data_IF_589584138574
#
_entry.id   IF_589584138574
#
_cell.length_a   1.000
_cell.length_b   1.000
_cell.length_c   1.000
_cell.angle_alpha   90.00
_cell.angle_beta   90.00
_cell.angle_gamma   90.00
#
_symmetry.space_group_name_H-M   'P 1'
#
loop_
_entity.id
_entity.type
_entity.pdbx_description
1 polymer ?
#
# COMPACT_ATOMS: atom_id res chain seq x y z
N UNK A 1 -10.49 -17.88 22.13
CA UNK A 1 -9.35 -18.31 21.93
C UNK A 1 -8.64 -18.23 20.70
N UNK A 2 -9.66 -19.10 19.81
CA UNK A 2 -8.59 -19.35 18.48
C UNK A 2 -8.61 -18.23 17.60
N UNK A 3 -9.46 -17.34 17.28
CA UNK A 3 -9.58 -16.45 16.63
C UNK A 3 -8.10 -15.28 16.63
N UNK A 4 -7.73 -15.08 17.91
CA UNK A 4 -6.62 -14.22 18.25
C UNK A 4 -5.19 -15.23 17.40
N UNK A 5 -5.42 -16.58 17.82
CA UNK A 5 -4.23 -17.50 17.73
C UNK A 5 -4.42 -17.65 15.64
N UNK A 6 -5.50 -17.78 15.57
CA UNK A 6 -5.52 -17.61 13.67
C UNK A 6 -5.05 -15.93 12.96
N UNK A 7 -5.10 -14.90 13.80
CA UNK A 7 -4.62 -13.36 13.76
C UNK A 7 -3.55 -13.31 13.33
N UNK A 8 -2.97 -13.81 14.59
CA UNK A 8 -1.48 -13.61 15.09
C UNK A 8 -0.93 -14.75 13.64
N UNK A 9 -1.27 -16.30 13.98
CA UNK A 9 -0.67 -16.94 12.27
C UNK A 9 -0.60 -15.72 11.30
N UNK A 10 -1.27 -15.47 10.99
CA UNK A 10 -1.71 -14.63 9.80
C UNK A 10 -0.27 -13.22 9.85
N UNK A 11 -0.74 -12.72 10.79
CA UNK A 11 0.03 -11.90 10.61
C UNK A 11 1.43 -11.80 10.61
N UNK A 12 2.08 -13.09 11.86
CA UNK A 12 3.39 -13.44 11.78
C UNK A 12 3.81 -14.30 10.12
N UNK A 13 3.47 -15.32 9.56
CA UNK A 13 3.08 -15.35 7.96
C UNK A 13 3.17 -14.13 7.15
N UNK A 14 2.34 -13.08 7.58
CA UNK A 14 2.09 -12.16 6.17
C UNK A 14 3.37 -11.07 6.13
N UNK A 15 4.48 -11.06 7.47
CA UNK A 15 5.18 -10.21 7.70
C UNK A 15 6.34 -11.15 6.94
N UNK A 16 6.84 -12.94 7.64
CA UNK A 16 7.93 -13.21 6.98
C UNK A 16 7.57 -13.16 5.21
N UNK A 17 6.24 -13.34 4.54
CA UNK A 17 6.38 -13.20 2.84
C UNK A 17 6.30 -11.57 2.65
N UNK A 18 6.12 -10.72 2.97
CA UNK A 18 6.49 -9.37 2.95
C UNK A 18 8.21 -9.15 2.70
N UNK A 19 8.88 -9.92 4.01
CA UNK A 19 10.25 -9.84 3.97
C UNK A 19 10.95 -10.35 2.80
N UNK A 20 10.64 -11.07 2.04
CA UNK A 20 10.98 -12.01 0.82
C UNK A 20 10.54 -11.45 0.14
N UNK A 21 9.40 -10.76 -0.25
CA UNK A 21 9.13 -10.03 -1.26
C UNK A 21 9.49 -8.81 -1.81
N UNK A 22 10.12 -8.34 -0.75
CA UNK A 22 10.96 -6.84 -0.62
C UNK A 22 12.34 -6.81 -0.84
N UNK A 23 12.73 -8.28 -0.70
CA UNK A 23 14.51 -8.71 -0.37
C UNK A 23 15.44 -8.30 -1.79
N UNK A 24 14.84 -8.78 -2.48
CA UNK A 24 15.45 -8.98 -4.19
C UNK A 24 15.15 -7.71 -5.11
N UNK A 25 14.68 -6.50 -4.20
CA UNK A 25 14.38 -5.56 -5.22
C UNK A 25 15.52 -4.74 -6.04
N UNK A 26 15.48 -4.40 -7.24
CA UNK A 26 16.83 -4.15 -7.98
C UNK A 26 16.84 -2.72 -7.58
N UNK A 27 18.27 -1.85 -7.05
CA UNK A 27 18.44 -0.85 -6.30
C UNK A 27 17.83 0.42 -6.99
N UNK A 28 18.04 0.32 -8.38
CA UNK A 28 16.89 1.33 -8.82
C UNK A 28 15.53 1.40 -8.54
N UNK A 29 15.01 0.90 -8.15
CA UNK A 29 13.53 0.35 -7.75
C UNK A 29 13.09 0.61 -6.18
N UNK A 30 13.94 1.13 -5.23
CA UNK A 30 13.93 1.50 -4.07
C UNK A 30 12.86 2.57 -3.73
N UNK A 31 13.05 3.76 -4.46
CA UNK A 31 12.31 4.78 -4.41
C UNK A 31 11.14 4.70 -5.13
N UNK A 32 10.34 4.36 -6.07
CA UNK A 32 9.40 3.15 -6.28
C UNK A 32 8.83 2.72 -5.60
N UNK A 33 9.15 2.04 -4.76
CA UNK A 33 8.94 0.86 -3.94
C UNK A 33 8.38 1.56 -2.62
N UNK A 34 9.21 2.39 -2.50
CA UNK A 34 8.72 3.20 -0.98
C UNK A 34 7.77 3.91 -1.28
N UNK A 35 7.05 4.27 -2.20
CA UNK A 35 5.87 5.07 -3.17
C UNK A 35 5.12 4.18 -3.28
N UNK A 36 5.12 2.37 -3.56
CA UNK A 36 4.09 1.66 -3.79
C UNK A 36 3.34 1.25 -2.35
N UNK A 37 4.87 1.00 -1.26
CA UNK A 37 4.77 1.12 -0.15
C UNK A 37 3.81 1.67 0.44
N UNK A 38 3.69 2.93 0.45
CA UNK A 38 3.07 4.06 1.08
C UNK A 38 1.52 4.59 0.21
N UNK A 39 1.41 3.88 -0.88
CA UNK A 39 0.30 3.31 -1.97
C UNK A 39 -1.09 2.31 -1.16
N UNK A 40 -0.50 1.48 -0.80
CA UNK A 40 -0.57 0.18 -0.47
C UNK A 40 -1.06 0.09 1.37
N UNK A 41 -0.44 1.03 2.12
CA UNK A 41 -0.80 1.94 3.55
C UNK A 41 -2.44 2.19 3.66
N UNK A 42 -2.79 2.81 2.07
CA UNK A 42 -4.08 3.37 2.32
C UNK A 42 -5.12 2.64 2.40
N UNK A 43 -4.68 1.22 2.55
CA UNK A 43 -6.21 0.00 2.94
C UNK A 43 -6.63 0.24 4.12
N UNK A 44 -6.04 1.46 5.15
CA UNK A 44 -6.72 1.97 6.30
C UNK A 44 -8.43 2.38 5.80
N UNK A 45 -8.61 2.99 4.65
CA UNK A 45 -10.04 2.71 4.33
C UNK A 45 -11.07 1.94 4.80
N UNK A 46 -10.18 0.67 4.81
CA UNK A 46 -11.46 -0.48 5.07
C UNK A 46 -12.29 -0.07 6.59
N UNK A 47 -11.04 0.59 7.74
CA UNK A 47 -11.53 0.52 8.67
C UNK A 47 -12.03 1.93 8.95
N UNK A 48 -11.59 2.94 8.13
CA UNK A 48 -12.70 4.13 7.90
C UNK A 48 -14.29 3.86 7.54
N UNK A 49 -14.08 3.00 6.94
CA UNK A 49 -15.75 2.35 6.02
C UNK A 49 -16.44 2.06 7.34
N UNK A 50 -15.77 0.68 8.09
CA UNK A 50 -16.19 -0.21 9.33
C UNK A 50 -16.37 0.61 10.00
N UNK A 51 -16.51 1.98 10.83
CA UNK A 51 -16.78 3.21 11.53
C UNK A 51 -18.15 3.67 11.36
N UNK A 52 -18.52 3.84 10.17
CA UNK A 52 -19.62 4.16 9.58
C UNK A 52 -19.78 5.77 8.69
N UNK A 53 -20.73 6.47 8.90
CA UNK A 53 -20.83 7.86 8.03
C UNK A 53 -20.89 8.63 9.01
N UNK A 54 -20.36 9.38 9.64
CA UNK A 54 -19.94 10.14 11.10
C UNK A 54 -18.85 11.05 10.23
N UNK A 55 -18.60 12.11 10.79
CA UNK A 55 -18.27 13.33 10.38
C UNK A 55 -16.53 13.03 10.30
N UNK A 56 -16.11 12.16 11.18
CA UNK A 56 -14.76 11.62 11.73
C UNK A 56 -14.51 10.12 10.59
N UNK A 57 -15.33 9.48 10.60
CA UNK A 57 -15.40 8.36 9.53
C UNK A 57 -15.35 9.10 7.78
N UNK A 58 -16.24 9.92 7.75
CA UNK A 58 -15.90 10.27 6.25
C UNK A 58 -15.07 11.35 6.28
N UNK A 59 -13.83 12.12 6.90
CA UNK A 59 -13.01 12.90 6.89
C UNK A 59 -11.86 11.71 6.62
N UNK A 60 -11.76 10.45 7.44
CA UNK A 60 -10.91 9.35 7.27
C UNK A 60 -10.79 8.60 5.95
N UNK A 61 -12.19 8.63 5.15
CA UNK A 61 -12.57 7.79 4.28
C UNK A 61 -11.85 8.74 3.07
N UNK A 62 -11.97 10.41 3.04
CA UNK A 62 -11.43 11.35 2.28
C UNK A 62 -9.63 11.37 2.06
N UNK A 63 -9.06 11.16 3.43
CA UNK A 63 -7.55 11.25 3.80
C UNK A 63 -7.45 9.94 3.26
N UNK A 64 -7.62 8.65 3.21
CA UNK A 64 -7.28 7.20 3.00
C UNK A 64 -7.12 7.57 1.17
N UNK A 65 -8.32 7.67 0.54
CA UNK A 65 -8.46 7.75 -0.57
C UNK A 65 -7.46 8.79 -1.17
N UNK A 66 -7.36 9.94 -0.69
CA UNK A 66 -6.23 10.98 -1.05
C UNK A 66 -4.91 9.61 -0.88
N UNK A 67 -4.25 9.21 -0.20
CA UNK A 67 -3.00 8.85 -0.02
C UNK A 67 -2.90 7.68 -0.90
N UNK A 68 -4.56 6.94 -1.16
CA UNK A 68 -4.43 5.60 -2.30
C UNK A 68 -4.12 6.16 -3.89
N UNK A 69 -4.53 7.72 -4.48
CA UNK A 69 -4.90 7.98 -5.35
C UNK A 69 -3.61 8.27 -5.61
N UNK A 70 -2.92 9.53 -4.95
CA UNK A 70 -1.69 10.08 -4.75
C UNK A 70 -0.52 8.97 -4.76
N UNK A 71 -0.89 7.99 -4.04
CA UNK A 71 0.54 7.28 -3.91
C UNK A 71 0.55 6.14 -5.47
N UNK A 72 -1.14 5.93 -5.95
CA UNK A 72 -0.67 4.85 -7.14
C UNK A 72 -0.54 6.14 -7.59
N UNK A 73 -0.64 7.25 -8.14
CA UNK A 73 -0.58 8.59 -9.55
C UNK A 73 0.99 8.85 -9.36
N UNK A 74 1.74 8.45 -8.52
CA UNK A 74 3.08 8.95 -8.19
C UNK A 74 4.09 7.77 -8.52
N UNK A 75 3.45 6.51 -8.03
CA UNK A 75 4.18 5.46 -8.46
C UNK A 75 4.23 5.34 -10.01
N UNK A 76 2.86 4.93 -10.57
CA UNK A 76 2.82 5.07 -11.79
C UNK A 76 3.71 5.73 -12.72
N UNK A 77 3.90 7.31 -12.48
CA UNK A 77 4.64 7.95 -12.69
C UNK A 77 6.35 7.63 -13.16
N UNK A 78 6.82 7.34 -11.75
CA UNK A 78 7.83 6.88 -11.26
C UNK A 78 8.12 5.63 -12.02
N UNK A 79 7.41 4.45 -12.07
CA UNK A 79 7.57 3.29 -13.02
C UNK A 79 7.69 3.62 -14.57
N UNK A 80 6.87 4.52 -14.85
CA UNK A 80 6.57 5.08 -16.28
C UNK A 80 8.45 5.94 -17.08
N UNK A 81 9.30 6.37 -15.76
CA UNK A 81 10.69 6.37 -16.16
C UNK A 81 12.24 4.94 -16.52
N UNK A 82 11.23 3.95 -15.91
CA UNK A 82 11.57 2.84 -16.48
C UNK A 82 11.40 1.90 -17.47
N UNK A 83 10.24 2.67 -18.76
CA UNK A 83 9.66 2.11 -19.64
C UNK A 83 10.94 2.80 -21.25
N UNK A 84 11.55 1.89 -21.44
CA UNK A 84 12.09 2.61 -23.05
C UNK A 84 11.02 3.55 -23.57
N UNK A 85 11.68 4.81 -24.21
CA UNK A 85 11.04 5.48 -25.09
C UNK A 85 11.03 4.78 -26.27
N UNK A 86 9.87 4.53 -26.59
CA UNK A 86 9.53 4.21 -27.98
C UNK A 86 10.27 5.16 -28.92
N UNK A 87 11.11 4.86 -29.96
CA UNK A 87 12.05 5.79 -30.76
C UNK A 87 10.51 5.96 -32.09
N UNK A 88 10.08 7.43 -31.95
CA UNK A 88 9.55 8.08 -32.86
C UNK A 88 10.47 7.95 -34.11
#
# INVERSE_FOLDING_TARGET
>A
MYELSTLLTVFILAAFIGYFVVWGVTPALYSPLMSVSNAISGIVIIGAIALGTDRWSTAAVFLASVNIFGGFAVSARMLAMFKKKEKK
#
